data_IF_025288592091
#
_entry.id   IF_025288592091
#
_cell.length_a   1.000
_cell.length_b   1.000
_cell.length_c   1.000
_cell.angle_alpha   90.00
_cell.angle_beta   90.00
_cell.angle_gamma   90.00
#
_symmetry.space_group_name_H-M   'P 1'
#
loop_
_entity.id
_entity.type
_entity.pdbx_description
1 polymer ?
#
# COMPACT_ATOMS: atom_id res chain seq x y z
N UNK A 1 -20.21 -17.55 12.91
CA UNK A 1 -20.21 -16.12 13.20
C UNK A 1 -19.65 -15.61 13.95
N UNK A 2 -18.98 -14.96 13.52
CA UNK A 2 -17.75 -13.78 14.46
C UNK A 2 -18.07 -12.38 14.16
N UNK A 3 -18.57 -11.88 15.36
CA UNK A 3 -19.23 -10.42 15.70
C UNK A 3 -18.48 -9.25 14.29
N UNK A 4 -19.39 -8.91 13.94
CA UNK A 4 -19.00 -7.36 13.25
C UNK A 4 -18.61 -6.58 14.15
N UNK A 5 -17.64 -6.42 14.80
CA UNK A 5 -16.82 -5.43 15.16
C UNK A 5 -16.91 -4.16 14.76
N UNK A 6 -17.92 -3.13 14.37
CA UNK A 6 -18.25 -1.85 13.57
C UNK A 6 -16.47 -1.23 13.64
N UNK A 7 -15.96 -1.30 12.30
CA UNK A 7 -14.66 -0.60 12.06
C UNK A 7 -15.17 0.96 12.30
N UNK A 8 -15.26 1.13 13.40
CA UNK A 8 -14.87 2.89 13.63
C UNK A 8 -14.32 3.24 12.47
N UNK A 9 -14.87 4.34 11.51
CA UNK A 9 -14.53 4.86 10.58
C UNK A 9 -12.85 5.61 10.47
N UNK A 10 -12.07 5.51 10.01
CA UNK A 10 -10.91 5.68 10.23
C UNK A 10 -10.56 7.13 10.34
N UNK A 11 -9.82 7.39 11.73
CA UNK A 11 -10.03 9.18 12.04
C UNK A 11 -8.21 9.09 10.93
N UNK A 12 -8.16 10.33 10.75
CA UNK A 12 -6.83 10.88 9.52
C UNK A 12 -6.17 12.32 10.41
N UNK A 13 -5.63 12.15 11.54
CA UNK A 13 -5.00 13.46 12.31
C UNK A 13 -3.90 13.79 11.23
N UNK A 14 -4.12 15.27 11.02
CA UNK A 14 -3.23 15.90 9.89
C UNK A 14 -2.93 17.86 10.96
N UNK A 15 -1.43 18.08 10.83
CA UNK A 15 -1.26 19.50 11.14
C UNK A 15 -2.00 20.40 10.41
N UNK A 16 -2.31 21.41 10.93
CA UNK A 16 -3.22 23.08 10.58
C UNK A 16 -2.31 23.30 9.59
N UNK A 17 -1.26 23.18 9.05
CA UNK A 17 -0.68 23.89 7.86
C UNK A 17 -1.23 22.91 6.62
N UNK A 18 -1.29 21.70 6.84
CA UNK A 18 -1.32 20.47 5.89
C UNK A 18 -2.83 20.78 5.31
N UNK A 19 -3.71 20.75 6.40
CA UNK A 19 -5.06 21.06 6.27
C UNK A 19 -5.52 22.97 5.29
N UNK A 20 -4.86 23.51 5.70
CA UNK A 20 -4.69 24.42 4.51
C UNK A 20 -4.13 24.52 3.46
N UNK A 21 -2.60 24.29 3.10
CA UNK A 21 -2.37 23.50 2.19
C UNK A 21 -3.43 22.97 1.42
N UNK A 22 -3.94 21.51 1.55
CA UNK A 22 -4.94 20.63 1.39
C UNK A 22 -6.17 21.21 1.13
N UNK A 23 -6.44 22.46 1.39
CA UNK A 23 -7.84 23.19 1.86
C UNK A 23 -8.76 22.00 2.21
N UNK A 24 -8.65 21.43 3.44
CA UNK A 24 -9.34 20.60 4.17
C UNK A 24 -10.25 21.43 5.37
N UNK A 25 -11.12 20.63 6.00
CA UNK A 25 -11.83 21.37 7.23
C UNK A 25 -11.67 19.90 7.92
N UNK A 26 -11.66 20.22 9.59
CA UNK A 26 -11.61 19.66 10.31
C UNK A 26 -13.08 18.92 10.94
N UNK A 27 -13.00 17.42 11.10
CA UNK A 27 -14.64 17.00 10.94
C UNK A 27 -15.00 16.64 9.38
N UNK A 28 -14.21 16.97 8.38
CA UNK A 28 -14.93 16.76 7.26
C UNK A 28 -14.58 15.14 6.97
N UNK A 29 -15.62 14.76 6.18
CA UNK A 29 -15.31 13.39 5.96
C UNK A 29 -15.33 13.20 4.21
N UNK A 30 -13.77 12.61 4.23
CA UNK A 30 -13.27 12.94 2.42
C UNK A 30 -13.13 11.28 1.94
N UNK A 31 -12.69 10.77 0.93
CA UNK A 31 -12.31 9.33 0.32
C UNK A 31 -10.98 9.43 0.27
N UNK A 32 -10.45 8.37 0.87
CA UNK A 32 -8.84 8.07 0.82
C UNK A 32 -9.11 7.16 -0.24
N UNK A 33 -7.59 6.95 -0.93
CA UNK A 33 -7.10 5.72 -1.53
C UNK A 33 -6.02 5.86 -1.38
N UNK A 34 -5.34 4.32 -1.35
CA UNK A 34 -4.30 3.43 -1.12
C UNK A 34 -4.12 2.58 -2.15
N UNK A 35 -3.66 2.26 -2.81
CA UNK A 35 -3.16 1.45 -4.37
C UNK A 35 -4.88 1.75 -4.63
N UNK A 36 -5.41 0.77 -4.81
CA UNK A 36 -6.63 0.30 -5.77
C UNK A 36 -7.82 0.19 -4.69
N UNK A 37 -7.64 0.49 -3.19
CA UNK A 37 -8.70 0.30 -2.16
C UNK A 37 -8.91 1.84 -2.23
N UNK A 38 -10.41 1.92 -2.05
CA UNK A 38 -10.89 3.40 -1.56
C UNK A 38 -11.85 3.09 0.03
N UNK A 39 -11.36 4.10 0.89
CA UNK A 39 -12.73 4.17 1.82
C UNK A 39 -12.85 5.31 2.33
N UNK A 40 -13.62 6.35 3.29
CA UNK A 40 -13.94 7.05 4.00
C UNK A 40 -13.21 7.20 4.87
N UNK A 41 -12.67 8.59 5.13
CA UNK A 41 -12.15 8.66 6.71
C UNK A 41 -12.49 10.24 6.94
N UNK A 42 -12.34 10.25 8.48
CA UNK A 42 -12.60 11.73 9.04
C UNK A 42 -11.40 12.46 9.51
N UNK A 43 -11.43 13.82 8.67
CA UNK A 43 -9.77 14.47 9.18
C UNK A 43 -10.05 15.23 10.44
N UNK A 44 -9.11 14.72 11.35
CA UNK A 44 -9.17 15.56 12.69
C UNK A 44 -8.06 16.72 12.80
N UNK A 45 -8.04 17.71 13.07
CA UNK A 45 -6.66 18.95 13.65
C UNK A 45 -5.79 18.55 14.48
N UNK A 46 -4.55 18.59 14.30
CA UNK A 46 -4.06 18.00 15.81
C UNK A 46 -2.89 19.13 15.90
N UNK A 47 -3.22 19.59 17.07
CA UNK A 47 -2.37 20.32 17.66
C UNK A 47 -0.85 20.14 17.88
N UNK A 48 -0.29 19.78 17.07
CA UNK A 48 1.09 19.32 17.37
C UNK A 48 2.15 20.13 17.91
N UNK A 49 3.25 19.89 19.01
CA UNK A 49 4.09 21.10 19.11
C UNK A 49 5.27 20.65 18.30
N UNK A 50 5.41 19.98 17.08
CA UNK A 50 6.28 19.52 16.26
C UNK A 50 5.81 19.56 14.71
N UNK A 51 6.54 20.39 13.83
CA UNK A 51 5.89 20.83 12.50
C UNK A 51 6.24 19.00 11.77
N UNK A 52 6.47 17.85 12.29
CA UNK A 52 6.02 16.69 11.68
C UNK A 52 4.69 16.08 11.10
N UNK A 53 4.39 16.01 10.10
CA UNK A 53 3.68 15.22 9.49
C UNK A 53 3.55 14.21 9.28
N UNK A 54 2.74 13.53 11.10
CA UNK A 54 2.60 12.33 11.58
C UNK A 54 1.05 12.01 11.44
N UNK A 55 0.37 11.42 11.23
CA UNK A 55 -1.17 11.29 11.01
C UNK A 55 -1.34 10.00 11.43
N UNK A 56 -2.22 10.03 12.48
CA UNK A 56 -2.70 8.54 13.01
C UNK A 56 -3.86 7.88 12.13
N UNK A 57 -3.75 6.48 11.50
CA UNK A 57 -4.77 5.77 11.27
C UNK A 57 -5.21 4.73 12.19
N UNK A 58 -6.63 5.35 12.57
CA UNK A 58 -7.04 4.15 13.30
C UNK A 58 -7.99 2.91 12.51
N UNK A 59 -7.28 1.40 13.11
CA UNK A 59 -8.48 0.61 12.10
C UNK A 59 -7.46 0.41 10.84
N UNK A 60 -8.05 -0.52 10.20
CA UNK A 60 -7.62 -0.65 8.49
C UNK A 60 -6.08 -1.59 8.83
N UNK A 61 -6.07 -2.57 9.45
CA UNK A 61 -5.04 -3.28 9.48
C UNK A 61 -4.35 -4.19 8.12
N UNK A 62 -5.63 -4.21 7.74
CA UNK A 62 -5.46 -4.47 5.80
C UNK A 62 -4.96 -3.33 4.91
N UNK A 63 -4.63 -2.43 5.61
CA UNK A 63 -3.89 -1.65 4.63
C UNK A 63 -2.00 -1.74 4.37
N UNK A 64 -1.57 -2.87 5.41
CA UNK A 64 0.06 -2.97 5.54
C UNK A 64 1.00 -1.82 6.17
N UNK A 65 -0.29 -0.83 6.80
CA UNK A 65 0.59 0.39 7.11
C UNK A 65 1.11 0.15 8.62
N UNK A 66 2.76 -0.22 8.29
CA UNK A 66 2.81 -0.52 10.44
C UNK A 66 2.94 0.72 10.92
N UNK A 67 3.46 1.04 12.21
CA UNK A 67 3.75 2.68 12.51
C UNK A 67 4.86 3.02 12.40
N UNK A 68 4.57 4.15 11.80
CA UNK A 68 6.54 4.89 11.09
C UNK A 68 6.52 4.91 9.90
N UNK A 69 5.94 4.02 9.29
CA UNK A 69 5.60 4.20 7.55
C UNK A 69 5.45 5.27 7.25
N UNK A 70 6.61 6.32 6.64
CA UNK A 70 6.38 7.39 5.48
C UNK A 70 5.00 7.14 4.46
N UNK A 71 4.44 8.18 4.11
CA UNK A 71 3.38 8.06 3.12
C UNK A 71 3.70 9.25 2.26
N UNK A 72 3.72 9.49 1.16
CA UNK A 72 3.43 10.56 0.66
C UNK A 72 1.62 10.72 0.55
N UNK A 73 1.06 12.22 0.69
CA UNK A 73 -0.40 12.37 0.58
C UNK A 73 -0.72 13.39 -0.52
N UNK A 74 -1.33 13.24 -0.78
CA UNK A 74 -1.91 14.30 -1.90
C UNK A 74 -3.27 14.08 -1.71
N UNK A 75 -3.97 15.55 -2.62
CA UNK A 75 -5.25 15.74 -3.20
C UNK A 75 -5.18 15.40 -4.49
N UNK A 76 -6.84 14.44 -5.06
CA UNK A 76 -6.92 14.52 -5.80
C UNK A 76 -8.62 15.00 -6.11
N UNK A 77 -9.28 14.92 -7.56
CA UNK A 77 -10.58 15.33 -7.46
C UNK A 77 -11.13 13.97 -6.72
N UNK A 78 -11.07 12.98 -6.47
CA UNK A 78 -11.42 12.14 -5.78
C UNK A 78 -11.64 12.33 -4.02
N UNK A 79 -10.56 12.58 -4.20
CA UNK A 79 -10.05 12.98 -2.26
C UNK A 79 -8.60 12.89 -2.15
N UNK A 80 -8.63 12.05 -1.34
CA UNK A 80 -6.60 12.21 -0.80
C UNK A 80 -6.70 10.78 -1.58
N UNK A 81 -4.83 10.74 -1.62
CA UNK A 81 -4.10 9.50 -2.10
C UNK A 81 -3.05 9.48 -1.13
N UNK A 82 -3.37 8.32 -0.37
CA UNK A 82 -2.01 7.74 0.02
C UNK A 82 -1.04 6.98 -0.76
N UNK A 83 0.32 7.32 -0.79
CA UNK A 83 1.06 6.74 -1.46
C UNK A 83 1.87 6.90 -2.37
N UNK A 84 2.21 6.69 -3.53
CA UNK A 84 1.82 5.73 -4.43
C UNK A 84 2.31 3.97 -3.73
N UNK A 85 0.95 3.03 -3.75
CA UNK A 85 1.34 2.10 -3.23
C UNK A 85 2.28 1.16 -4.42
N UNK A 86 3.58 0.73 -4.36
CA UNK A 86 4.32 -0.19 -5.08
C UNK A 86 4.34 -1.41 -5.03
N UNK A 87 3.75 -2.05 -6.19
CA UNK A 87 3.79 -4.11 -5.64
C UNK A 87 5.23 -4.23 -6.70
N UNK A 88 6.20 -4.60 -6.17
CA UNK A 88 7.50 -5.37 -6.39
C UNK A 88 6.74 -6.81 -7.23
N UNK A 89 6.41 -7.15 -8.33
CA UNK A 89 6.12 -8.17 -9.04
C UNK A 89 7.46 -9.43 -9.60
N UNK A 90 7.68 -10.29 -8.62
CA UNK A 90 8.73 -10.97 -9.10
C UNK A 90 7.99 -12.11 -9.51
N UNK A 91 8.85 -13.47 -9.69
CA UNK A 91 8.22 -14.40 -10.04
C UNK A 91 7.84 -15.24 -8.91
N UNK A 92 8.07 -15.07 -7.73
CA UNK A 92 7.57 -16.05 -6.96
C UNK A 92 7.80 -14.89 -5.37
N UNK A 93 7.61 -16.09 -4.04
CA UNK A 93 7.59 -15.39 -2.70
C UNK A 93 9.07 -15.61 -2.62
N UNK A 94 9.55 -14.73 -1.01
CA UNK A 94 10.89 -14.42 -0.80
C UNK A 94 11.94 -15.74 -0.82
N UNK A 95 11.28 -16.69 -0.21
CA UNK A 95 11.69 -18.02 0.06
C UNK A 95 11.89 -19.30 -1.80
N UNK A 96 11.79 -18.32 -2.28
CA UNK A 96 11.80 -18.71 -3.77
C UNK A 96 12.52 -18.12 -5.00
N UNK A 97 13.23 -16.65 -4.46
CA UNK A 97 13.53 -15.90 -4.89
C UNK A 97 15.29 -16.20 -4.97
N UNK A 98 15.63 -15.58 -6.15
CA UNK A 98 17.50 -16.05 -5.96
C UNK A 98 17.91 -14.28 -5.25
N UNK A 99 19.10 -14.37 -4.23
CA UNK A 99 19.37 -13.46 -3.43
C UNK A 99 19.74 -12.07 -3.92
N UNK A 100 20.19 -12.16 -5.20
CA UNK A 100 20.00 -10.92 -5.79
C UNK A 100 18.61 -10.07 -6.29
N UNK A 101 17.56 -10.82 -6.28
CA UNK A 101 16.22 -10.29 -6.64
C UNK A 101 15.91 -10.10 -5.17
N UNK A 102 16.18 -10.57 -4.33
CA UNK A 102 16.12 -10.32 -2.79
C UNK A 102 16.76 -9.24 -2.60
N UNK A 103 17.68 -8.57 -2.29
CA UNK A 103 18.28 -7.32 -2.40
C UNK A 103 18.05 -6.33 -3.33
N UNK A 104 17.31 -6.63 -4.22
CA UNK A 104 17.09 -5.42 -5.24
C UNK A 104 15.50 -4.91 -4.61
N UNK A 105 14.79 -5.90 -4.51
CA UNK A 105 13.91 -5.47 -3.73
C UNK A 105 13.89 -4.95 -2.01
N UNK A 106 14.78 -5.43 -1.41
CA UNK A 106 15.43 -4.82 -0.46
C UNK A 106 15.44 -2.82 -0.51
N UNK A 107 16.38 -2.76 -1.58
CA UNK A 107 16.81 -1.76 -1.92
C UNK A 107 15.70 -0.68 -1.99
N UNK A 108 14.89 -1.62 -3.05
CA UNK A 108 13.34 -0.63 -3.83
C UNK A 108 12.59 -0.46 -2.13
N UNK A 109 12.70 -1.32 -0.89
CA UNK A 109 11.32 -0.46 -0.06
C UNK A 109 11.67 0.48 0.88
N UNK A 110 13.84 0.12 0.88
CA UNK A 110 14.68 1.03 1.44
C UNK A 110 14.02 2.39 1.14
N UNK A 111 14.26 2.17 -0.37
CA UNK A 111 14.50 3.85 -1.24
C UNK A 111 12.56 4.36 -0.66
N UNK A 112 11.81 3.47 -1.09
CA UNK A 112 10.52 3.80 -1.17
C UNK A 112 10.75 4.56 0.59
N UNK A 113 10.74 4.06 1.75
CA UNK A 113 10.57 4.53 2.71
C UNK A 113 11.45 5.67 3.40
N UNK A 114 12.75 6.00 2.30
CA UNK A 114 12.50 7.35 2.35
C UNK A 114 12.04 8.28 1.62
N UNK A 115 11.53 7.88 0.27
CA UNK A 115 10.90 8.69 -0.77
C UNK A 115 8.99 9.10 0.00
N UNK A 116 9.00 7.90 0.89
CA UNK A 116 7.26 8.09 1.33
C UNK A 116 6.32 7.08 0.44
N UNK A 117 7.14 6.54 -0.54
CA UNK A 117 6.92 5.16 -1.56
C UNK A 117 6.50 4.12 -0.55
N UNK A 118 5.00 3.89 -0.50
CA UNK A 118 4.40 2.04 0.12
C UNK A 118 4.89 1.04 -0.78
N UNK A 119 6.45 0.63 -0.63
CA UNK A 119 6.46 -0.75 -1.35
C UNK A 119 6.46 -2.28 -0.60
N UNK A 120 5.43 -2.84 -1.55
CA UNK A 120 6.07 -4.86 -1.23
C UNK A 120 6.24 -5.39 -2.27
N UNK A 121 7.03 -6.76 -1.96
CA UNK A 121 7.33 -7.50 -2.92
C UNK A 121 5.83 -7.90 -2.40
N UNK A 122 5.73 -8.47 -3.96
CA UNK A 122 4.48 -9.06 -4.63
C UNK A 122 5.06 -10.73 -5.61
N UNK A 123 4.09 -11.18 -5.53
CA UNK A 123 4.01 -12.75 -6.64
C UNK A 123 2.81 -12.49 -7.49
N UNK A 124 2.50 -13.40 -8.77
CA UNK A 124 0.97 -13.27 -9.21
C UNK A 124 0.23 -14.23 -8.16
N UNK A 125 1.23 -15.11 -7.52
CA UNK A 125 0.15 -16.15 -6.28
C UNK A 125 -0.25 -15.05 -5.27
N UNK A 126 0.45 -13.90 -5.23
CA UNK A 126 0.51 -13.29 -3.91
C UNK A 126 -1.10 -12.03 -4.02
N UNK A 127 -1.35 -11.97 -5.44
CA UNK A 127 -2.29 -11.05 -5.49
C UNK A 127 -3.64 -11.90 -6.32
N UNK A 128 -5.08 -11.46 -5.67
CA UNK A 128 -6.03 -11.54 -5.69
C UNK A 128 -6.72 -10.77 -6.90
N UNK A 129 -6.78 -11.04 -7.81
CA UNK A 129 -7.78 -9.86 -8.68
C UNK A 129 -8.89 -9.85 -8.73
N UNK A 130 -10.05 -10.96 -8.32
CA UNK A 130 -11.07 -11.14 -8.02
C UNK A 130 -11.71 -9.76 -6.64
N UNK A 131 -10.96 -9.80 -5.63
CA UNK A 131 -11.49 -8.82 -4.63
C UNK A 131 -10.48 -7.91 -4.63
N UNK A 132 -9.31 -8.03 -5.11
CA UNK A 132 -8.60 -6.36 -5.19
C UNK A 132 -8.18 -6.86 -3.94
N UNK A 133 -7.26 -7.24 -3.52
CA UNK A 133 -6.94 -7.52 -1.95
C UNK A 133 -5.01 -8.46 -2.73
N UNK A 134 -4.03 -8.29 -1.36
CA UNK A 134 -3.01 -8.94 -1.81
C UNK A 134 -2.09 -9.04 -0.41
N UNK A 135 -1.22 -10.22 -0.46
CA UNK A 135 -0.50 -10.18 0.17
C UNK A 135 1.22 -9.88 0.15
N UNK A 136 1.67 -8.75 0.43
CA UNK A 136 3.14 -8.27 0.41
C UNK A 136 3.89 -8.37 1.10
N UNK A 137 5.14 -8.69 0.84
CA UNK A 137 6.10 -8.99 1.54
C UNK A 137 7.01 -7.88 1.57
N UNK A 138 7.72 -7.32 3.27
CA UNK A 138 8.27 -6.40 3.50
C UNK A 138 9.36 -6.75 4.19
N UNK A 139 9.99 -5.96 4.44
CA UNK A 139 11.47 -6.06 5.56
C UNK A 139 11.50 -4.99 6.27
N UNK A 140 12.11 -5.02 8.06
CA UNK A 140 12.20 -4.52 8.76
C UNK A 140 13.57 -4.06 8.75
N UNK A 141 14.54 -3.05 8.74
CA UNK A 141 15.94 -2.75 8.98
C UNK A 141 16.59 -3.65 9.52
N UNK A 142 16.39 -4.23 11.04
CA UNK A 142 16.71 -4.51 11.63
C UNK A 142 17.13 -6.23 11.81
N UNK A 143 16.33 -7.22 11.27
CA UNK A 143 16.54 -8.23 11.22
C UNK A 143 16.50 -9.45 9.57
N UNK A 144 16.02 -8.21 8.91
CA UNK A 144 16.28 -8.18 6.79
C UNK A 144 15.35 -9.95 7.15
N UNK A 145 14.47 -9.95 7.75
CA UNK A 145 13.54 -11.09 8.16
C UNK A 145 12.10 -10.47 6.63
N UNK A 146 11.93 -11.36 6.31
CA UNK A 146 10.83 -11.26 5.33
C UNK A 146 9.53 -10.77 6.12
N UNK A 147 8.39 -10.13 6.28
CA UNK A 147 7.29 -10.10 6.84
C UNK A 147 6.47 -9.82 6.06
N UNK A 148 5.60 -11.06 5.93
CA UNK A 148 3.76 -11.03 5.22
C UNK A 148 3.01 -10.27 5.72
N UNK A 149 2.69 -9.29 4.96
CA UNK A 149 1.11 -8.46 5.53
C UNK A 149 0.07 -8.66 4.75
N UNK A 150 -1.09 -8.61 4.91
CA UNK A 150 -2.33 -7.95 4.06
C UNK A 150 -2.06 -6.52 3.35
N UNK A 151 -2.39 -6.42 2.23
CA UNK A 151 -2.28 -4.96 1.68
C UNK A 151 -3.57 -5.07 0.67
N UNK A 152 -3.60 -3.62 0.35
CA UNK A 152 -4.31 -3.86 -0.48
C UNK A 152 -3.74 -3.91 -2.24
N UNK A 153 -4.80 -4.08 -2.84
CA UNK A 153 -4.15 -4.42 -4.59
C UNK A 153 -3.65 -3.10 -4.91
N UNK A 154 -1.57 -3.35 -5.12
CA UNK A 154 -1.23 -2.15 -5.87
C UNK A 154 -1.24 -1.68 -6.65
N UNK A 155 -1.66 -0.44 -7.18
CA UNK A 155 -1.93 0.69 -7.89
C UNK A 155 -0.77 0.69 -9.22
N UNK A 156 0.48 0.65 -8.68
CA UNK A 156 1.94 0.45 -9.46
C UNK A 156 2.41 -0.27 -9.54
N UNK A 157 3.04 -1.78 -10.27
CA UNK A 157 3.38 -2.74 -10.66
C UNK A 157 4.90 -2.28 -10.87
N UNK A 158 6.00 -2.62 -10.59
CA UNK A 158 7.59 -2.64 -11.09
C UNK A 158 7.93 -4.08 -11.14
N UNK A 159 7.70 -4.02 -12.55
CA UNK A 159 7.57 -5.58 -12.99
C UNK A 159 9.28 -6.40 -12.75
N UNK A 160 9.39 -7.06 -12.65
CA UNK A 160 10.56 -7.74 -12.30
C UNK A 160 10.37 -9.52 -12.64
N UNK A 161 8.95 -9.96 -13.23
CA UNK A 161 9.06 -11.56 -13.64
C UNK A 161 9.47 -11.82 -14.90
N UNK A 162 10.84 -12.96 -15.04
CA UNK A 162 11.23 -13.34 -15.64
C UNK A 162 11.28 -14.44 -16.14
N UNK A 163 10.79 -15.69 -14.93
CA UNK A 163 9.95 -17.23 -15.51
C UNK A 163 9.48 -17.26 -14.32
N UNK A 164 7.91 -17.97 -15.00
CA UNK A 164 7.11 -18.61 -14.06
C UNK A 164 7.02 -19.33 -13.64
N UNK A 165 7.28 -20.11 -12.15
CA UNK A 165 7.53 -21.52 -11.84
C UNK A 165 5.94 -22.94 -12.36
N UNK A 166 5.15 -22.12 -12.35
CA UNK A 166 4.28 -22.75 -12.88
C UNK A 166 3.20 -22.55 -13.80
N UNK A 167 2.03 -23.26 -14.59
CA UNK A 167 1.23 -22.73 -15.79
C UNK A 167 -0.15 -21.79 -15.30
N UNK A 168 0.25 -22.24 -13.67
CA UNK A 168 -0.75 -21.11 -12.95
C UNK A 168 -0.64 -19.91 -12.73
N UNK A 169 0.45 -19.97 -12.21
CA UNK A 169 1.22 -18.18 -12.11
C UNK A 169 1.32 -18.05 -13.67
N UNK A 170 1.26 -18.22 -14.75
CA UNK A 170 0.98 -17.85 -15.93
C UNK A 170 0.15 -17.29 -16.20
N UNK A 171 -1.18 -18.01 -16.15
CA UNK A 171 -2.17 -17.57 -16.29
C UNK A 171 -2.96 -16.62 -15.52
N UNK A 172 -2.39 -16.34 -13.86
CA UNK A 172 -2.79 -15.05 -13.02
C UNK A 172 -1.49 -13.59 -13.47
N UNK A 173 -0.68 -14.22 -13.92
CA UNK A 173 0.35 -13.09 -14.75
C UNK A 173 -0.09 -12.41 -15.69
N UNK A 174 -0.59 -13.27 -16.68
CA UNK A 174 -1.03 -12.69 -18.04
C UNK A 174 -2.55 -11.86 -17.82
N UNK A 175 -3.09 -12.41 -16.80
CA UNK A 175 -4.88 -11.63 -16.92
C UNK A 175 -4.25 -10.79 -16.32
N UNK A 176 -3.31 -10.57 -14.65
CA UNK A 176 -2.68 -9.16 -15.00
C UNK A 176 -2.33 -8.16 -15.54
N UNK A 177 -1.46 -8.42 -16.44
CA UNK A 177 -1.40 -7.48 -17.64
C UNK A 177 -2.17 -7.11 -18.73
N UNK A 178 -3.45 -8.17 -19.10
CA UNK A 178 -4.45 -8.11 -19.68
C UNK A 178 -5.26 -7.22 -19.43
N UNK A 179 -6.05 -6.86 -17.64
CA UNK A 179 -6.09 -5.88 -17.16
C UNK A 179 -5.65 -4.44 -17.06
N UNK A 180 -4.32 -4.80 -16.96
CA UNK A 180 -3.59 -3.52 -16.95
C UNK A 180 -3.58 -2.97 -18.33
N UNK A 181 -3.75 -3.22 -19.18
CA UNK A 181 -3.87 -2.95 -21.10
C UNK A 181 -4.85 -2.51 -21.04
N UNK A 182 -6.39 -3.19 -20.56
CA UNK A 182 -7.37 -2.42 -20.91
C UNK A 182 -8.27 -1.24 -19.42
N UNK A 183 -6.88 -0.82 -18.69
CA UNK A 183 -7.44 -0.01 -17.59
C UNK A 183 -8.65 -0.54 -16.58
N UNK A 184 -9.00 -1.77 -16.71
CA UNK A 184 -9.88 -2.64 -15.64
C UNK A 184 -9.56 -3.34 -14.52
N UNK A 185 -8.14 -2.63 -14.03
CA UNK A 185 -7.56 -3.24 -12.98
C UNK A 185 -8.36 -1.61 -12.03
N UNK A 186 -8.66 -0.43 -12.30
CA UNK A 186 -9.09 0.61 -11.74
C UNK A 186 -10.76 0.28 -11.23
#
# INVERSE_FOLDING_TARGET
>A
MIGSGSIKDPIISLPEKILRDLNLAPGERISFQFGLEQFQGQIQQVKSANDSPRFLLQGRRELGLVAGTKVQLSKTDGGLELGPLLGILCSGNPAELHWTELELARGIIRLGQELGIVAYLVSPDSLDIDSKQAFGYTVKDEDRTWYLEPIPFPAVFYNRVYTLPNPEAVNRYNLLLTLAEKEELN
#
